data_IF_526306988166
#
_entry.id   IF_526306988166
#
_cell.length_a   1.000
_cell.length_b   1.000
_cell.length_c   1.000
_cell.angle_alpha   90.00
_cell.angle_beta   90.00
_cell.angle_gamma   90.00
#
_symmetry.space_group_name_H-M   'P 1'
#
loop_
_entity.id
_entity.type
_entity.pdbx_description
1 polymer ?
#
# COMPACT_ATOMS: atom_id res chain seq x y z
N UNK A 1 -5.96 25.68 -13.19
CA UNK A 1 -5.73 24.74 -13.86
C UNK A 1 -6.50 24.30 -14.56
N UNK A 2 -6.86 24.21 -15.93
CA UNK A 2 -8.34 23.65 -16.54
C UNK A 2 -7.46 22.30 -17.16
N UNK A 3 -8.27 21.56 -16.72
CA UNK A 3 -7.95 20.22 -17.87
C UNK A 3 -8.95 20.18 -19.09
N UNK A 4 -8.19 20.27 -20.13
CA UNK A 4 -9.43 19.65 -21.15
C UNK A 4 -9.57 18.36 -21.51
N UNK A 5 -10.70 17.79 -20.95
CA UNK A 5 -10.96 16.28 -21.25
C UNK A 5 -11.47 16.17 -22.57
N UNK A 6 -10.27 15.27 -23.26
CA UNK A 6 -10.74 15.11 -24.87
C UNK A 6 -11.55 14.04 -25.08
N UNK A 7 -12.88 14.30 -24.68
CA UNK A 7 -13.44 12.97 -25.44
C UNK A 7 -13.50 12.27 -26.68
N UNK A 8 -12.89 11.40 -26.99
CA UNK A 8 -12.62 10.25 -27.94
C UNK A 8 -14.24 9.76 -27.96
N UNK A 9 -15.00 10.65 -28.24
CA UNK A 9 -16.51 10.41 -29.22
C UNK A 9 -16.47 10.27 -30.46
N UNK A 10 -16.51 8.83 -31.18
CA UNK A 10 -16.65 8.39 -32.61
C UNK A 10 -18.01 9.08 -32.89
N UNK A 11 -18.61 10.03 -32.87
CA UNK A 11 -20.00 10.54 -32.47
C UNK A 11 -20.02 11.47 -33.46
N UNK A 12 -20.31 10.71 -35.15
CA UNK A 12 -20.16 11.55 -36.21
C UNK A 12 -21.16 12.85 -36.07
N UNK A 13 -20.88 14.27 -35.78
CA UNK A 13 -22.17 15.52 -36.01
C UNK A 13 -23.08 15.05 -36.75
N UNK A 14 -24.48 15.70 -36.05
CA UNK A 14 -25.39 15.04 -37.30
C UNK A 14 -25.52 16.04 -38.81
N UNK A 15 -24.90 17.26 -38.59
CA UNK A 15 -24.89 17.85 -39.97
C UNK A 15 -23.80 17.17 -40.88
N UNK A 16 -22.82 15.79 -40.53
CA UNK A 16 -22.15 15.44 -41.29
C UNK A 16 -23.15 14.27 -41.71
N UNK A 17 -23.98 13.63 -40.86
CA UNK A 17 -24.82 12.38 -41.35
C UNK A 17 -25.91 12.69 -41.82
N UNK A 18 -26.45 13.95 -42.28
CA UNK A 18 -27.03 14.79 -43.09
C UNK A 18 -26.54 14.82 -44.85
N UNK A 19 -25.28 14.69 -44.34
CA UNK A 19 -24.58 15.32 -45.52
C UNK A 19 -24.07 13.53 -46.63
N UNK A 20 -24.15 13.05 -45.70
CA UNK A 20 -23.81 11.48 -45.97
C UNK A 20 -24.87 10.52 -46.91
N UNK A 21 -26.12 10.80 -46.39
CA UNK A 21 -27.13 9.95 -46.11
C UNK A 21 -27.84 11.00 -47.60
N UNK A 22 -27.54 12.32 -48.45
CA UNK A 22 -28.34 12.45 -49.25
C UNK A 22 -28.41 11.55 -50.37
N UNK A 23 -29.09 10.33 -50.29
CA UNK A 23 -29.61 9.73 -51.78
C UNK A 23 -29.64 10.78 -52.56
N UNK A 24 -29.26 10.12 -54.35
CA UNK A 24 -29.92 10.88 -55.31
C UNK A 24 -31.40 10.63 -55.39
N UNK A 25 -31.85 11.77 -55.38
CA UNK A 25 -33.15 11.52 -55.36
C UNK A 25 -33.25 11.40 -56.86
N UNK A 26 -33.81 10.02 -57.16
CA UNK A 26 -33.79 9.40 -58.20
C UNK A 26 -35.42 10.07 -58.59
N UNK A 27 -35.26 10.87 -59.69
CA UNK A 27 -36.98 11.72 -59.81
C UNK A 27 -37.46 10.11 -60.92
N UNK A 28 -38.18 9.92 -60.28
CA UNK A 28 -38.45 8.93 -61.47
C UNK A 28 -39.52 9.98 -61.96
N UNK A 29 -38.80 9.53 -63.48
CA UNK A 29 -39.61 10.22 -64.51
C UNK A 29 -40.33 8.81 -64.70
N UNK A 30 -41.41 8.89 -64.39
CA UNK A 30 -42.52 8.26 -64.40
C UNK A 30 -43.88 8.92 -64.83
N UNK A 31 -43.86 9.40 -66.37
CA UNK A 31 -44.85 10.18 -67.27
C UNK A 31 -45.18 10.59 -66.58
N UNK A 32 -45.50 11.88 -65.98
CA UNK A 32 -46.31 12.34 -65.53
C UNK A 32 -47.29 13.24 -66.98
N UNK A 33 -47.97 12.37 -67.71
CA UNK A 33 -49.18 12.98 -68.63
C UNK A 33 -49.68 14.00 -68.46
N UNK A 34 -49.28 15.24 -69.16
CA UNK A 34 -49.83 16.67 -68.31
C UNK A 34 -51.38 16.03 -68.44
N UNK A 35 -52.11 16.99 -67.32
CA UNK A 35 -54.13 17.14 -67.58
C UNK A 35 -54.08 17.16 -68.54
N UNK A 36 -53.26 18.72 -69.25
CA UNK A 36 -53.91 18.99 -70.33
C UNK A 36 -53.78 17.89 -71.44
N UNK A 37 -52.98 17.24 -71.78
CA UNK A 37 -53.09 15.96 -72.57
C UNK A 37 -54.63 15.03 -72.79
N UNK A 38 -54.91 14.52 -71.46
CA UNK A 38 -56.30 13.88 -71.43
C UNK A 38 -57.42 15.10 -71.76
N UNK A 39 -57.02 16.67 -70.99
CA UNK A 39 -58.14 17.37 -71.19
C UNK A 39 -57.96 18.29 -72.85
N UNK A 40 -57.17 18.07 -73.49
CA UNK A 40 -57.26 18.05 -75.01
C UNK A 40 -57.52 16.94 -75.90
N UNK A 41 -57.72 15.90 -75.57
CA UNK A 41 -58.12 14.56 -76.04
C UNK A 41 -59.60 14.56 -75.90
N UNK A 42 -60.40 14.97 -74.43
CA UNK A 42 -61.86 14.99 -74.58
C UNK A 42 -62.39 16.29 -75.06
N UNK A 43 -61.38 17.58 -75.28
CA UNK A 43 -62.39 18.44 -75.97
C UNK A 43 -62.12 17.61 -77.02
N UNK A 44 -61.17 17.15 -77.81
CA UNK A 44 -61.46 17.43 -79.54
C UNK A 44 -62.42 16.52 -80.05
N UNK A 45 -62.42 15.15 -78.86
CA UNK A 45 -63.99 14.19 -79.07
C UNK A 45 -65.36 14.74 -78.60
N UNK A 46 -65.38 15.58 -77.95
CA UNK A 46 -66.89 16.11 -77.42
C UNK A 46 -67.13 17.26 -78.50
N UNK A 47 -65.77 17.71 -79.51
CA UNK A 47 -66.79 19.05 -80.35
C UNK A 47 -67.21 18.32 -81.90
N UNK A 48 -67.18 16.82 -82.25
CA UNK A 48 -66.76 16.30 -83.36
C UNK A 48 -68.45 15.54 -83.67
N UNK A 49 -69.49 15.86 -82.73
CA UNK A 49 -70.40 15.25 -82.88
C UNK A 49 -71.68 16.11 -83.25
N UNK A 50 -72.08 16.29 -84.67
CA UNK A 50 -72.91 17.42 -84.74
C UNK A 50 -74.34 16.33 -85.42
N UNK A 51 -74.28 15.18 -85.20
CA UNK A 51 -75.59 14.54 -85.35
C UNK A 51 -75.42 12.88 -85.59
N UNK A 52 -75.97 12.69 -84.36
CA UNK A 52 -76.34 11.49 -83.87
C UNK A 52 -77.45 11.15 -83.37
N UNK A 53 -78.40 10.79 -84.02
CA UNK A 53 -79.95 10.25 -83.77
C UNK A 53 -79.94 9.90 -82.24
N UNK A 54 -80.34 9.84 -81.46
CA UNK A 54 -80.07 9.24 -80.57
C UNK A 54 -81.41 8.28 -79.96
N UNK A 55 -81.29 6.93 -79.65
CA UNK A 55 -82.56 6.09 -79.61
C UNK A 55 -82.44 6.30 -77.97
N UNK A 56 -83.86 7.11 -77.79
CA UNK A 56 -83.98 7.42 -76.74
C UNK A 56 -83.88 6.09 -75.37
N UNK A 57 -84.18 4.90 -75.54
CA UNK A 57 -84.28 3.65 -74.87
C UNK A 57 -83.17 2.99 -74.20
N UNK A 58 -81.99 2.96 -75.69
CA UNK A 58 -81.05 2.56 -75.16
C UNK A 58 -79.95 3.66 -74.09
N UNK A 59 -80.20 5.12 -74.39
CA UNK A 59 -79.52 5.89 -73.44
C UNK A 59 -79.74 5.66 -72.19
N UNK A 60 -81.31 5.80 -71.82
CA UNK A 60 -81.48 5.29 -70.21
C UNK A 60 -81.12 3.75 -69.71
N UNK A 61 -80.55 2.53 -70.59
CA UNK A 61 -80.60 1.63 -69.90
C UNK A 61 -78.60 1.96 -69.68
N UNK A 62 -78.25 2.19 -70.30
CA UNK A 62 -76.50 2.79 -70.38
C UNK A 62 -76.42 3.89 -68.97
N UNK A 63 -77.47 5.32 -68.90
CA UNK A 63 -77.22 5.64 -68.03
C UNK A 63 -78.00 5.70 -66.70
N UNK A 64 -78.45 4.22 -66.20
CA UNK A 64 -78.73 3.30 -65.47
C UNK A 64 -77.74 2.67 -64.79
N UNK A 65 -76.60 2.06 -65.96
CA UNK A 65 -75.96 1.22 -65.81
C UNK A 65 -74.45 1.70 -64.88
N UNK A 66 -74.05 3.50 -65.57
CA UNK A 66 -73.39 3.69 -65.29
C UNK A 66 -73.31 4.72 -63.54
N UNK A 67 -74.75 5.03 -63.57
CA UNK A 67 -75.04 5.68 -62.07
C UNK A 67 -74.79 4.33 -61.13
N UNK A 68 -75.18 2.84 -61.29
CA UNK A 68 -74.70 1.55 -60.49
C UNK A 68 -73.39 1.50 -60.29
N UNK A 69 -72.85 1.69 -61.41
CA UNK A 69 -71.63 1.25 -61.49
C UNK A 69 -70.90 2.39 -60.29
N UNK A 70 -71.01 4.09 -60.35
CA UNK A 70 -70.93 5.13 -59.50
C UNK A 70 -71.35 4.78 -57.89
N UNK A 71 -72.42 4.41 -58.02
CA UNK A 71 -72.62 4.34 -56.80
C UNK A 71 -71.64 3.01 -56.21
N UNK A 72 -71.78 1.82 -56.90
CA UNK A 72 -70.37 1.17 -56.46
C UNK A 72 -69.42 1.55 -55.74
N UNK A 73 -68.98 2.37 -56.62
CA UNK A 73 -67.34 2.89 -57.27
C UNK A 73 -67.63 3.67 -55.64
N UNK A 74 -68.50 4.44 -55.22
CA UNK A 74 -68.64 5.34 -53.36
C UNK A 74 -68.48 4.36 -52.82
N UNK A 75 -68.77 3.48 -52.91
CA UNK A 75 -69.34 2.05 -51.48
C UNK A 75 -67.44 1.97 -51.57
N UNK A 76 -67.36 1.06 -52.52
CA UNK A 76 -65.53 1.02 -52.65
C UNK A 76 -64.56 1.94 -52.01
N UNK A 77 -64.69 3.25 -52.26
CA UNK A 77 -63.94 4.56 -51.99
C UNK A 77 -64.02 4.54 -50.32
N UNK A 78 -65.32 4.41 -49.54
CA UNK A 78 -65.82 4.49 -48.05
C UNK A 78 -65.40 3.18 -47.57
N UNK A 79 -65.20 2.04 -47.99
CA UNK A 79 -64.68 1.04 -47.42
C UNK A 79 -63.07 1.21 -47.60
N UNK A 80 -62.31 1.48 -48.43
CA UNK A 80 -60.74 1.90 -48.51
C UNK A 80 -60.62 2.63 -47.38
N UNK A 81 -61.34 3.84 -47.26
CA UNK A 81 -60.80 5.20 -46.29
C UNK A 81 -61.18 4.18 -44.77
N UNK A 82 -62.59 3.61 -44.55
CA UNK A 82 -62.38 2.67 -43.51
C UNK A 82 -61.23 1.59 -42.91
N UNK A 83 -60.61 1.19 -44.42
CA UNK A 83 -59.89 -0.26 -43.63
C UNK A 83 -58.43 1.29 -43.58
N UNK A 84 -58.39 2.01 -44.02
CA UNK A 84 -57.13 2.92 -44.10
C UNK A 84 -56.95 3.51 -42.72
N UNK A 85 -57.95 4.15 -42.07
CA UNK A 85 -58.51 4.59 -40.49
C UNK A 85 -58.30 3.53 -39.68
N UNK A 86 -58.55 1.81 -39.67
CA UNK A 86 -58.47 0.76 -38.93
C UNK A 86 -56.75 0.76 -39.22
N UNK A 87 -55.88 0.15 -40.23
CA UNK A 87 -54.74 -0.05 -40.23
C UNK A 87 -53.64 1.04 -39.65
N UNK A 88 -54.52 2.39 -39.59
CA UNK A 88 -53.75 3.48 -38.85
C UNK A 88 -53.29 3.37 -37.34
N UNK A 89 -54.78 2.78 -37.07
CA UNK A 89 -55.44 2.88 -35.11
C UNK A 89 -54.38 1.49 -34.71
N UNK A 90 -54.49 0.44 -35.37
CA UNK A 90 -53.51 -0.75 -35.18
C UNK A 90 -52.38 -0.20 -35.26
N UNK A 91 -51.72 0.36 -35.87
CA UNK A 91 -50.34 1.12 -36.17
C UNK A 91 -49.91 1.65 -34.84
N UNK A 92 -51.09 2.13 -34.19
CA UNK A 92 -50.82 3.58 -33.34
C UNK A 92 -50.57 2.67 -31.83
N UNK A 93 -51.52 1.95 -32.13
CA UNK A 93 -51.71 0.76 -30.80
C UNK A 93 -50.42 -0.02 -30.39
N UNK A 94 -49.84 -0.20 -31.53
CA UNK A 94 -48.57 -1.42 -31.84
C UNK A 94 -47.62 -0.65 -31.16
N UNK A 95 -47.13 1.37 -31.50
CA UNK A 95 -46.46 2.08 -31.12
C UNK A 95 -46.18 2.32 -29.82
N UNK A 96 -47.52 2.49 -29.09
CA UNK A 96 -47.91 2.98 -28.09
C UNK A 96 -47.49 1.70 -26.91
N UNK A 97 -47.80 0.74 -27.44
CA UNK A 97 -47.20 -0.46 -26.71
C UNK A 97 -46.13 -0.18 -26.31
N UNK A 98 -45.38 -0.40 -27.67
CA UNK A 98 -43.65 -0.23 -27.99
C UNK A 98 -43.20 0.84 -26.65
N UNK A 99 -43.33 1.78 -26.93
CA UNK A 99 -43.45 2.76 -26.07
C UNK A 99 -43.18 2.82 -24.37
N UNK A 100 -44.81 2.41 -24.18
CA UNK A 100 -44.82 2.15 -23.11
C UNK A 100 -44.02 1.31 -22.25
N UNK A 101 -43.69 0.04 -23.04
CA UNK A 101 -42.62 -1.04 -22.51
C UNK A 101 -40.95 -0.25 -22.79
N UNK A 102 -40.65 0.84 -23.48
CA UNK A 102 -39.97 1.41 -23.57
C UNK A 102 -39.38 2.32 -22.36
N UNK A 103 -40.88 3.26 -22.08
CA UNK A 103 -40.68 4.00 -20.94
C UNK A 103 -40.48 3.43 -19.64
N UNK A 104 -41.00 2.01 -19.40
CA UNK A 104 -41.07 1.24 -17.99
C UNK A 104 -39.40 0.75 -18.40
N UNK A 105 -38.65 0.18 -18.88
CA UNK A 105 -37.45 -0.22 -18.89
C UNK A 105 -36.67 1.05 -18.70
N UNK A 106 -36.94 2.20 -18.82
CA UNK A 106 -36.52 3.43 -18.57
C UNK A 106 -36.52 3.45 -16.85
N UNK A 107 -37.41 3.72 -16.70
CA UNK A 107 -37.65 3.85 -15.75
C UNK A 107 -37.03 3.46 -14.40
N UNK A 108 -37.00 1.33 -15.10
CA UNK A 108 -36.66 0.94 -14.09
C UNK A 108 -35.16 1.00 -13.88
N UNK A 109 -34.43 1.28 -14.98
CA UNK A 109 -33.00 1.78 -14.60
C UNK A 109 -32.74 2.70 -14.23
N UNK A 110 -33.68 3.95 -13.93
CA UNK A 110 -33.33 4.71 -13.65
C UNK A 110 -33.67 4.43 -12.24
N UNK A 111 -34.45 3.92 -11.73
CA UNK A 111 -34.48 3.60 -9.92
C UNK A 111 -33.45 2.79 -9.76
N UNK A 112 -33.18 2.15 -10.19
CA UNK A 112 -31.76 1.22 -9.92
C UNK A 112 -30.52 1.96 -9.82
N UNK A 113 -30.24 2.94 -10.69
CA UNK A 113 -29.30 3.94 -10.38
C UNK A 113 -29.18 5.18 -9.59
N UNK A 114 -30.76 5.18 -9.12
CA UNK A 114 -31.19 6.20 -7.86
C UNK A 114 -30.62 5.41 -7.01
N UNK A 115 -30.79 4.38 -6.76
CA UNK A 115 -30.76 3.11 -5.45
C UNK A 115 -28.75 3.02 -5.32
N UNK A 116 -27.96 2.76 -6.46
CA UNK A 116 -26.72 2.62 -6.58
C UNK A 116 -25.82 3.73 -6.05
N UNK A 117 -26.78 5.04 -6.64
CA UNK A 117 -26.19 6.35 -6.23
C UNK A 117 -26.20 7.18 -4.80
N UNK A 118 -27.28 6.37 -4.23
CA UNK A 118 -27.79 6.51 -2.85
C UNK A 118 -26.64 5.63 -1.81
N UNK A 119 -26.27 4.15 -2.33
CA UNK A 119 -25.68 3.07 -1.59
C UNK A 119 -24.07 3.99 -2.04
N UNK A 120 -23.30 4.40 -2.96
CA UNK A 120 -22.39 5.09 -3.05
C UNK A 120 -22.09 6.31 -2.19
N UNK A 121 -22.97 6.94 -2.12
CA UNK A 121 -23.28 8.43 -0.88
C UNK A 121 -23.09 8.12 0.29
N UNK A 122 -23.88 6.58 0.73
CA UNK A 122 -23.08 6.17 2.38
C UNK A 122 -21.87 5.76 2.16
N UNK A 123 -21.26 5.30 1.12
CA UNK A 123 -20.09 4.51 1.23
C UNK A 123 -19.04 5.93 1.76
N UNK A 124 -19.51 6.57 0.84
CA UNK A 124 -18.44 8.09 0.57
C UNK A 124 -18.95 9.05 2.20
N UNK A 125 -19.41 9.17 2.67
CA UNK A 125 -19.42 9.97 4.36
C UNK A 125 -18.98 9.02 4.92
N UNK A 126 -19.23 7.44 4.91
CA UNK A 126 -18.67 6.50 5.85
C UNK A 126 -16.85 6.92 5.98
N UNK A 127 -16.12 6.88 4.46
CA UNK A 127 -15.10 7.31 4.06
C UNK A 127 -14.75 8.37 4.93
N UNK A 128 -15.43 9.28 4.43
CA UNK A 128 -15.25 11.22 5.20
C UNK A 128 -14.60 10.55 6.67
N UNK A 129 -15.91 10.32 6.93
CA UNK A 129 -15.90 9.67 8.51
C UNK A 129 -14.62 9.83 9.16
N UNK A 130 -14.25 7.82 8.11
CA UNK A 130 -12.87 7.46 8.70
C UNK A 130 -11.86 8.28 8.48
N UNK A 131 -11.70 9.39 7.43
CA UNK A 131 -10.63 9.46 7.33
C UNK A 131 -10.32 10.86 8.35
N UNK A 132 -11.29 11.93 8.77
CA UNK A 132 -11.43 12.69 9.63
C UNK A 132 -10.77 11.84 11.21
N UNK A 133 -11.15 11.23 11.43
CA UNK A 133 -10.94 10.08 12.48
C UNK A 133 -9.39 9.79 12.48
N UNK A 134 -8.88 9.47 11.54
CA UNK A 134 -7.64 8.84 11.24
C UNK A 134 -6.81 10.19 11.20
N UNK A 135 -7.21 11.19 10.73
CA UNK A 135 -6.16 12.63 10.97
C UNK A 135 -6.43 13.22 12.46
N UNK A 136 -7.41 12.84 13.41
CA UNK A 136 -7.54 12.96 14.37
C UNK A 136 -6.10 12.40 15.42
N UNK A 137 -6.35 11.17 15.04
CA UNK A 137 -5.71 10.23 15.42
C UNK A 137 -4.16 10.00 15.54
N UNK A 138 -3.52 10.51 13.86
CA UNK A 138 -2.36 11.02 13.77
C UNK A 138 -1.91 12.36 14.30
N UNK A 139 -2.74 13.69 14.51
CA UNK A 139 -2.65 14.54 15.53
C UNK A 139 -2.05 14.95 16.90
N UNK A 140 -3.27 13.52 17.45
CA UNK A 140 -2.92 13.15 18.88
C UNK A 140 -1.57 12.54 18.70
N UNK A 141 -1.09 11.17 18.15
CA UNK A 141 0.32 10.46 18.39
C UNK A 141 1.35 11.65 17.93
N UNK A 142 1.27 12.37 17.17
CA UNK A 142 1.94 13.95 16.84
C UNK A 142 2.58 14.32 18.11
N UNK A 143 1.19 14.69 18.63
CA UNK A 143 1.42 15.81 20.21
C UNK A 143 2.17 14.82 21.55
N UNK A 144 1.46 13.71 21.40
CA UNK A 144 2.33 12.62 21.81
C UNK A 144 3.66 12.26 22.17
N UNK A 145 4.16 12.27 21.01
CA UNK A 145 5.52 11.98 20.42
C UNK A 145 6.39 13.27 20.53
N UNK A 146 5.63 14.31 20.29
CA UNK A 146 6.47 15.83 20.86
C UNK A 146 6.84 16.06 22.08
N UNK A 147 5.93 15.38 22.90
CA UNK A 147 5.95 15.30 24.17
C UNK A 147 6.94 14.71 25.30
N UNK A 148 6.95 13.58 24.52
CA UNK A 148 8.01 12.41 25.11
C UNK A 148 9.33 12.60 24.34
N UNK A 149 9.48 13.18 23.32
CA UNK A 149 11.05 13.83 22.94
C UNK A 149 11.23 14.95 23.48
N UNK A 150 10.71 16.00 24.23
CA UNK A 150 11.09 17.00 25.07
C UNK A 150 11.39 16.40 26.51
N UNK A 151 10.27 15.56 27.15
CA UNK A 151 10.85 14.39 28.40
C UNK A 151 12.20 14.20 28.56
N UNK A 152 12.52 13.40 27.21
CA UNK A 152 13.48 12.71 27.17
C UNK A 152 14.98 13.71 27.05
N UNK A 153 14.70 15.11 26.38
CA UNK A 153 15.54 16.20 26.15
C UNK A 153 15.88 16.39 27.85
N UNK A 154 15.12 16.74 28.67
CA UNK A 154 15.04 16.96 29.87
C UNK A 154 15.86 15.66 30.60
N UNK A 155 15.56 14.88 30.87
CA UNK A 155 16.32 13.78 31.59
C UNK A 155 17.53 13.53 30.73
N UNK A 156 18.06 13.58 30.01
CA UNK A 156 19.68 14.08 29.19
C UNK A 156 20.29 15.18 29.51
N UNK A 157 19.70 16.44 29.65
CA UNK A 157 20.30 17.56 30.10
C UNK A 157 20.69 17.26 31.81
N UNK A 158 19.31 16.72 32.48
CA UNK A 158 19.91 16.31 33.77
C UNK A 158 20.73 15.54 34.48
N UNK A 159 20.84 14.41 33.14
CA UNK A 159 21.85 13.47 33.14
C UNK A 159 23.49 14.08 32.98
N UNK A 160 23.45 14.98 31.76
CA UNK A 160 24.50 15.86 31.61
C UNK A 160 25.22 16.59 32.45
N UNK A 161 24.34 17.37 33.52
CA UNK A 161 24.53 17.82 34.56
C UNK A 161 25.05 17.22 35.71
N UNK A 162 24.57 15.86 35.88
CA UNK A 162 25.27 14.94 37.15
C UNK A 162 26.33 14.55 36.83
N UNK A 163 26.66 14.27 35.77
CA UNK A 163 28.00 13.68 35.28
C UNK A 163 28.83 14.93 35.51
N UNK A 164 28.66 15.83 35.20
CA UNK A 164 29.56 16.93 35.19
C UNK A 164 30.29 17.50 37.00
N UNK A 165 28.85 17.31 37.50
CA UNK A 165 29.29 17.15 38.91
C UNK A 165 29.87 16.00 39.73
N UNK A 166 29.79 15.18 39.04
CA UNK A 166 30.43 13.96 39.74
C UNK A 166 32.11 13.55 38.94
N UNK A 167 32.20 14.26 37.70
CA UNK A 167 34.12 14.34 37.18
C UNK A 167 34.51 15.34 38.06
N UNK A 168 33.71 16.45 38.49
CA UNK A 168 34.22 17.69 39.44
C UNK A 168 34.86 17.05 40.92
N UNK A 169 34.23 16.49 41.25
CA UNK A 169 34.18 15.57 42.79
C UNK A 169 35.19 14.65 42.58
N UNK A 170 35.36 14.13 41.58
CA UNK A 170 36.31 13.04 41.05
C UNK A 170 37.61 13.32 41.18
N UNK A 171 38.04 14.79 40.41
CA UNK A 171 39.10 15.51 40.04
C UNK A 171 39.40 15.95 41.28
N UNK A 172 38.71 16.75 42.16
CA UNK A 172 38.97 17.10 43.52
C UNK A 172 39.23 15.61 44.36
N UNK A 173 38.89 14.68 44.58
CA UNK A 173 39.20 13.38 45.32
C UNK A 173 40.91 12.89 44.31
N UNK A 174 41.11 12.89 43.12
CA UNK A 174 42.46 12.40 42.55
C UNK A 174 43.52 13.89 42.91
N UNK A 175 43.48 14.88 42.94
CA UNK A 175 44.10 15.90 43.67
C UNK A 175 44.56 15.95 44.88
N UNK A 176 43.56 15.28 45.93
CA UNK A 176 44.03 15.22 47.03
C UNK A 176 44.42 14.09 47.48
N UNK A 177 44.19 12.61 46.82
CA UNK A 177 45.06 11.63 46.63
C UNK A 177 46.45 11.87 46.42
N UNK A 178 46.58 12.16 45.11
CA UNK A 178 47.90 12.76 44.70
C UNK A 178 48.71 13.96 45.67
N UNK A 179 48.02 14.55 46.15
CA UNK A 179 48.61 15.21 47.46
C UNK A 179 48.87 14.80 48.77
N UNK A 180 48.41 14.00 49.38
CA UNK A 180 48.57 12.54 49.80
C UNK A 180 49.85 11.97 49.66
N UNK A 181 49.83 10.86 48.64
CA UNK A 181 50.60 10.31 47.87
C UNK A 181 52.46 10.90 48.05
N UNK A 182 52.12 12.40 47.85
CA UNK A 182 53.31 13.54 47.41
C UNK A 182 53.74 13.69 49.36
N UNK A 183 52.61 13.96 50.08
CA UNK A 183 53.06 14.14 51.57
C UNK A 183 53.61 12.93 52.30
N UNK A 184 53.11 11.76 52.01
CA UNK A 184 53.56 10.48 52.67
C UNK A 184 54.85 9.65 51.66
N UNK A 185 55.66 10.55 51.31
CA UNK A 185 57.05 10.67 50.70
C UNK A 185 57.88 10.00 52.16
N UNK A 186 57.74 8.40 52.53
CA UNK A 186 58.60 7.49 53.33
C UNK A 186 59.67 8.57 53.39
N UNK A 187 60.34 9.21 54.62
CA UNK A 187 61.66 9.44 54.70
C UNK A 187 62.27 8.06 55.45
N UNK A 188 63.48 7.88 54.47
CA UNK A 188 63.89 6.12 54.85
C UNK A 188 64.95 6.47 55.96
N UNK A 189 64.06 6.04 57.21
CA UNK A 189 64.76 5.86 58.61
C UNK A 189 65.77 4.56 58.33
N UNK A 190 67.23 5.45 58.48
CA UNK A 190 68.21 4.31 58.02
C UNK A 190 68.54 4.28 59.71
N UNK A 191 68.39 2.46 59.65
CA UNK A 191 68.80 2.18 61.69
C UNK A 191 70.08 1.54 60.87
N UNK A 192 71.41 2.16 61.66
CA UNK A 192 72.78 2.24 61.63
C UNK A 192 73.73 0.47 61.54
N UNK A 193 73.05 0.35 61.98
CA UNK A 193 73.19 -1.36 62.54
C UNK A 193 72.70 -2.34 62.41
N UNK A 194 72.03 -2.76 61.38
CA UNK A 194 71.53 -3.74 60.02
C UNK A 194 71.34 -3.65 58.62
N UNK A 195 72.73 -3.65 58.11
CA UNK A 195 72.43 -3.76 56.71
C UNK A 195 71.71 -4.79 55.90
N UNK A 196 70.19 -4.72 55.93
CA UNK A 196 69.61 -5.51 55.65
C UNK A 196 68.40 -4.31 54.76
N UNK A 197 68.58 -4.04 53.58
CA UNK A 197 67.11 -4.26 52.50
C UNK A 197 65.78 -4.68 52.78
N UNK A 198 64.97 -4.20 53.79
CA UNK A 198 63.86 -4.81 54.06
C UNK A 198 62.89 -4.05 53.34
N UNK A 199 62.77 -5.28 51.42
CA UNK A 199 61.73 -4.07 50.84
C UNK A 199 60.47 -4.10 51.27
N UNK A 200 60.14 -2.82 51.28
CA UNK A 200 58.26 -2.79 51.66
C UNK A 200 57.47 -3.29 50.43
N UNK A 201 57.16 -4.81 51.64
CA UNK A 201 55.60 -5.10 50.83
C UNK A 201 54.82 -4.29 51.23
N UNK A 202 54.33 -3.74 50.33
CA UNK A 202 52.74 -2.97 50.19
C UNK A 202 51.75 -3.66 50.77
N UNK A 203 50.97 -3.88 52.00
CA UNK A 203 50.59 -4.77 52.13
C UNK A 203 49.08 -4.62 51.65
N UNK A 204 48.53 -3.54 51.45
CA UNK A 204 47.39 -3.00 50.94
C UNK A 204 46.98 -3.72 49.21
N UNK A 205 47.71 -3.40 48.50
CA UNK A 205 47.37 -3.80 47.29
C UNK A 205 46.91 -5.02 47.13
N UNK A 206 47.09 -6.21 47.86
CA UNK A 206 47.02 -7.44 46.87
C UNK A 206 45.79 -8.16 47.95
N UNK A 207 45.53 -7.48 48.65
CA UNK A 207 44.10 -7.60 49.74
C UNK A 207 42.71 -7.31 48.59
N UNK A 208 42.85 -6.48 48.25
CA UNK A 208 41.82 -6.01 47.55
C UNK A 208 41.94 -6.94 46.19
N UNK A 209 42.64 -7.30 45.49
CA UNK A 209 43.24 -8.19 44.46
C UNK A 209 42.52 -9.67 43.95
N UNK A 210 42.82 -9.75 45.69
CA UNK A 210 41.83 -11.46 45.86
C UNK A 210 40.61 -11.16 46.16
N UNK A 211 40.09 -10.80 46.73
CA UNK A 211 38.85 -10.16 47.30
C UNK A 211 37.57 -10.02 46.03
N UNK A 212 38.18 -9.45 45.01
CA UNK A 212 37.12 -9.33 43.99
C UNK A 212 37.91 -10.44 42.68
N UNK A 213 38.30 -11.77 43.14
CA UNK A 213 37.51 -12.86 41.98
C UNK A 213 36.26 -12.77 42.51
N UNK A 214 35.51 -12.81 40.24
CA UNK A 214 34.31 -13.18 40.29
C UNK A 214 34.23 -14.57 40.27
N UNK A 215 33.63 -15.46 41.19
CA UNK A 215 33.47 -16.95 41.20
C UNK A 215 32.40 -17.38 40.45
N UNK A 216 32.40 -16.95 39.18
CA UNK A 216 31.50 -17.65 38.83
C UNK A 216 32.15 -18.63 37.20
N UNK A 217 32.93 -18.93 37.31
CA UNK A 217 33.84 -20.28 36.42
C UNK A 217 35.31 -20.57 37.15
N UNK A 218 35.56 -22.31 37.33
CA UNK A 218 36.24 -22.27 37.46
C UNK A 218 37.34 -23.48 36.38
N UNK A 219 36.73 -23.18 35.73
CA UNK A 219 37.36 -23.82 34.18
C UNK A 219 37.01 -25.67 34.03
N UNK A 220 36.03 -26.04 34.73
CA UNK A 220 35.67 -27.24 34.95
C UNK A 220 33.85 -26.94 35.02
N UNK A 221 33.71 -25.93 36.13
CA UNK A 221 31.83 -25.74 36.26
C UNK A 221 31.79 -24.58 36.73
N UNK A 222 30.63 -24.26 36.72
CA UNK A 222 29.76 -22.97 37.05
C UNK A 222 29.54 -23.09 38.65
N UNK A 223 30.16 -22.81 39.66
CA UNK A 223 29.95 -22.61 41.13
C UNK A 223 28.82 -22.15 41.74
N UNK A 224 28.07 -22.03 40.70
CA UNK A 224 26.48 -21.02 41.08
C UNK A 224 25.73 -21.17 40.51
N UNK A 225 24.78 -22.48 41.10
CA UNK A 225 23.90 -22.63 41.02
C UNK A 225 22.15 -21.97 40.71
N UNK A 226 22.68 -20.43 41.44
CA UNK A 226 21.66 -19.84 41.96
C UNK A 226 20.87 -18.67 41.37
N UNK A 227 21.23 -18.55 40.06
CA UNK A 227 21.10 -17.80 38.94
C UNK A 227 19.64 -18.40 38.18
N UNK A 228 18.34 -17.89 38.58
CA UNK A 228 17.40 -17.84 37.30
C UNK A 228 17.80 -17.79 36.13
N UNK A 229 17.42 -19.13 35.48
CA UNK A 229 17.72 -19.39 33.90
C UNK A 229 17.14 -18.58 33.10
N UNK A 230 17.68 -17.67 32.48
CA UNK A 230 17.39 -16.55 31.43
C UNK A 230 16.59 -17.50 30.43
N UNK A 231 15.57 -17.38 30.88
CA UNK A 231 14.72 -18.13 29.95
C UNK A 231 14.83 -17.70 28.42
N UNK A 232 15.39 -17.95 27.71
CA UNK A 232 16.00 -17.85 26.22
C UNK A 232 15.00 -18.60 25.35
N UNK A 233 13.71 -17.93 24.85
CA UNK A 233 12.72 -18.07 24.19
C UNK A 233 13.23 -18.25 23.08
N UNK A 234 13.71 -19.56 22.50
CA UNK A 234 14.15 -19.93 20.86
C UNK A 234 13.07 -20.49 20.31
N UNK A 235 12.02 -19.99 20.57
CA UNK A 235 10.49 -20.47 19.58
C UNK A 235 10.95 -19.61 18.32
N UNK A 236 10.52 -20.69 17.27
CA UNK A 236 10.33 -20.51 16.04
C UNK A 236 9.58 -19.12 15.33
N UNK A 237 8.89 -18.36 16.57
CA UNK A 237 8.43 -16.86 15.87
C UNK A 237 9.96 -16.23 15.94
N UNK A 238 10.77 -16.24 17.36
CA UNK A 238 11.74 -15.30 17.28
C UNK A 238 12.81 -15.52 15.98
N UNK A 239 13.38 -16.37 15.76
CA UNK A 239 13.87 -16.64 14.47
C UNK A 239 13.32 -16.12 13.16
N UNK A 240 11.80 -16.18 12.84
CA UNK A 240 11.06 -16.08 11.73
C UNK A 240 10.72 -14.40 11.87
N UNK A 241 11.27 -13.82 12.83
CA UNK A 241 11.14 -12.20 13.16
C UNK A 241 12.62 -11.63 13.09
N UNK A 242 13.51 -12.48 13.71
CA UNK A 242 15.09 -12.03 12.94
C UNK A 242 15.46 -11.93 11.33
N UNK A 243 14.91 -13.31 10.99
CA UNK A 243 14.64 -13.16 9.01
C UNK A 243 14.29 -11.79 8.73
N UNK A 244 12.95 -11.66 9.35
CA UNK A 244 12.17 -10.53 8.43
C UNK A 244 12.68 -9.36 8.96
N UNK A 245 13.23 -9.29 9.81
CA UNK A 245 14.34 -7.73 9.99
C UNK A 245 15.32 -7.85 9.37
N UNK A 246 16.30 -9.09 8.84
CA UNK A 246 17.23 -9.02 8.35
C UNK A 246 16.69 -8.60 6.94
N UNK A 247 16.11 -9.35 6.67
CA UNK A 247 15.08 -9.07 4.93
C UNK A 247 14.90 -7.88 4.98
N UNK A 248 14.34 -6.99 5.85
CA UNK A 248 13.86 -5.40 5.88
C UNK A 248 15.15 -4.37 5.68
N UNK A 249 16.20 -4.96 6.73
CA UNK A 249 17.48 -4.02 6.21
C UNK A 249 18.30 -4.43 5.21
N UNK A 250 18.15 -5.26 4.46
CA UNK A 250 18.43 -5.40 3.42
C UNK A 250 18.37 -4.92 2.10
N UNK A 251 16.91 -4.94 2.03
CA UNK A 251 16.08 -3.95 1.00
C UNK A 251 16.51 -2.65 1.37
N UNK A 252 16.35 -2.06 2.78
CA UNK A 252 16.74 -0.33 2.46
C UNK A 252 18.13 0.06 2.40
N UNK A 253 19.36 -0.75 2.57
CA UNK A 253 20.47 -0.84 1.76
C UNK A 253 20.21 -0.77 0.37
N UNK A 254 19.84 -1.45 -0.73
CA UNK A 254 19.18 -1.28 -1.98
C UNK A 254 18.56 0.02 -2.06
N UNK A 255 18.12 0.96 -1.26
CA UNK A 255 17.60 2.13 -1.55
C UNK A 255 18.36 3.54 -2.49
N UNK A 256 18.09 3.71 -3.63
CA UNK A 256 18.85 4.51 -4.32
C UNK A 256 19.22 5.93 -3.29
N UNK A 257 18.60 6.18 -2.36
CA UNK A 257 18.66 7.94 -1.51
C UNK A 257 19.97 7.09 -0.35
N UNK A 258 20.30 6.13 -0.13
CA UNK A 258 21.12 5.40 0.85
C UNK A 258 22.51 5.13 -0.04
N UNK A 259 22.71 4.31 -1.55
CA UNK A 259 23.76 4.65 -2.21
C UNK A 259 24.72 5.89 -2.77
N UNK A 260 23.46 6.53 -2.60
CA UNK A 260 24.07 8.20 -3.47
C UNK A 260 24.70 8.74 -2.03
N UNK A 261 24.11 8.41 -0.97
CA UNK A 261 25.18 8.74 0.45
C UNK A 261 26.85 7.96 0.59
N UNK A 262 27.20 7.15 -0.12
CA UNK A 262 28.43 6.46 -0.43
C UNK A 262 28.65 5.60 1.46
N UNK A 263 27.52 5.46 1.84
CA UNK A 263 27.54 4.59 3.23
C UNK A 263 28.24 3.14 2.99
N UNK A 264 29.21 3.03 2.50
CA UNK A 264 29.88 1.51 2.28
C UNK A 264 29.71 1.16 4.29
N UNK A 265 28.73 0.63 4.54
CA UNK A 265 29.00 -0.31 5.71
C UNK A 265 28.99 -1.83 5.34
N UNK A 266 30.32 -2.08 4.70
CA UNK A 266 30.81 -3.47 4.76
C UNK A 266 30.50 -3.91 6.04
N UNK A 267 30.03 -5.33 5.99
CA UNK A 267 29.82 -6.45 6.84
C UNK A 267 31.00 -6.56 7.77
N UNK A 268 31.17 -6.46 8.44
CA UNK A 268 32.19 -6.40 9.72
C UNK A 268 32.93 -8.22 9.39
N UNK A 269 33.62 -8.02 9.32
CA UNK A 269 33.87 -9.76 8.31
C UNK A 269 35.04 -10.53 9.98
N UNK A 270 33.78 -10.87 10.99
CA UNK A 270 34.53 -11.65 12.02
C UNK A 270 34.76 -13.06 12.23
N UNK A 271 35.36 -12.96 11.06
CA UNK A 271 36.26 -14.09 10.71
C UNK A 271 37.60 -14.12 10.75
N UNK A 272 37.94 -12.53 10.79
CA UNK A 272 39.70 -12.25 10.71
C UNK A 272 39.63 -11.88 12.39
N UNK A 273 38.24 -11.69 13.36
CA UNK A 273 38.81 -11.16 14.67
C UNK A 273 38.50 -12.07 15.52
N UNK A 274 37.88 -13.69 14.97
CA UNK A 274 37.79 -14.56 15.91
C UNK A 274 38.85 -15.54 15.09
N UNK A 275 39.83 -15.10 14.95
CA UNK A 275 41.10 -16.45 14.34
C UNK A 275 41.87 -16.05 15.84
N UNK A 276 41.30 -17.11 16.85
CA UNK A 276 42.05 -17.26 17.84
C UNK A 276 43.14 -17.71 17.68
N UNK A 277 44.00 -16.41 17.79
CA UNK A 277 45.91 -17.31 17.59
C UNK A 277 46.31 -18.67 18.20
N UNK A 278 46.45 -19.51 16.82
CA UNK A 278 46.33 -20.88 17.31
C UNK A 278 47.38 -21.14 18.41
N UNK A 279 46.46 -22.00 19.80
CA UNK A 279 47.38 -22.07 21.01
C UNK A 279 48.32 -22.79 20.31
N UNK A 280 50.17 -22.79 20.56
CA UNK A 280 50.89 -23.85 20.01
C UNK A 280 50.88 -24.21 21.83
N UNK A 281 50.98 -25.45 21.62
CA UNK A 281 50.87 -26.28 23.09
C UNK A 281 52.31 -26.14 23.09
N UNK A 282 52.81 -25.62 24.38
CA UNK A 282 53.82 -25.86 24.99
C UNK A 282 54.62 -27.28 25.08
N UNK A 283 55.79 -27.77 24.07
CA UNK A 283 55.45 -29.09 23.87
C UNK A 283 56.74 -29.14 24.88
N UNK A 284 57.20 -28.59 25.87
CA UNK A 284 58.32 -28.50 26.93
C UNK A 284 57.63 -27.82 28.31
N UNK A 285 57.64 -27.94 29.30
CA UNK A 285 57.52 -27.04 30.97
C UNK A 285 58.85 -26.39 31.19
N UNK A 286 58.29 -25.47 31.54
CA UNK A 286 60.03 -24.67 31.66
C UNK A 286 59.79 -25.00 33.29
N UNK A 287 61.26 -24.38 33.37
CA UNK A 287 61.56 -24.74 34.85
C UNK A 287 60.72 -24.77 36.24
N UNK A 288 59.99 -23.44 35.84
CA UNK A 288 58.94 -22.95 37.02
C UNK A 288 57.79 -23.74 37.00
N UNK A 289 57.14 -24.68 35.89
CA UNK A 289 56.15 -25.09 36.00
C UNK A 289 56.67 -26.42 36.80
N UNK A 290 57.89 -26.79 36.00
CA UNK A 290 58.37 -28.48 36.64
C UNK A 290 58.67 -28.09 38.21
N UNK A 291 59.10 -27.14 38.60
CA UNK A 291 59.25 -26.92 40.58
C UNK A 291 57.65 -26.99 40.51
N UNK A 292 56.38 -26.13 40.58
CA UNK A 292 55.46 -26.35 40.85
C UNK A 292 54.42 -27.84 40.92
N UNK A 293 55.23 -28.64 39.74
CA UNK A 293 54.30 -29.84 39.39
C UNK A 293 54.89 -30.81 40.53
N UNK A 294 56.31 -30.66 40.79
CA UNK A 294 56.94 -31.62 41.79
C UNK A 294 56.32 -31.32 43.72
N UNK A 295 56.22 -29.95 43.74
CA UNK A 295 55.80 -29.81 44.68
C UNK A 295 53.50 -29.94 45.16
N UNK A 296 53.19 -29.90 44.01
CA UNK A 296 52.28 -30.22 44.06
C UNK A 296 51.88 -32.10 44.43
N UNK A 297 52.70 -33.08 43.89
CA UNK A 297 52.98 -34.52 43.55
C UNK A 297 53.40 -34.52 45.20
N UNK A 298 54.37 -33.48 45.91
CA UNK A 298 54.73 -34.09 47.51
C UNK A 298 53.86 -33.55 48.15
N UNK A 299 52.49 -33.11 47.85
CA UNK A 299 51.30 -32.25 48.88
C UNK A 299 50.42 -34.16 48.79
N UNK A 300 50.24 -34.17 47.37
CA UNK A 300 49.64 -35.63 46.89
C UNK A 300 50.04 -36.47 47.66
N UNK A 301 51.14 -36.72 47.69
CA UNK A 301 51.77 -38.40 48.30
C UNK A 301 51.66 -37.97 50.12
N UNK A 302 51.82 -36.60 50.35
CA UNK A 302 51.64 -36.22 51.72
C UNK A 302 50.08 -36.81 52.37
N UNK A 303 49.19 -35.91 51.59
CA UNK A 303 47.58 -36.25 52.18
C UNK A 303 47.56 -37.86 51.69
N UNK A 304 47.85 -38.71 50.81
CA UNK A 304 47.64 -39.89 50.68
C UNK A 304 48.30 -40.85 52.01
N UNK A 305 49.73 -40.79 52.62
CA UNK A 305 50.27 -40.65 53.88
C UNK A 305 49.42 -40.72 55.29
N UNK A 306 48.89 -39.29 55.01
CA UNK A 306 47.38 -39.13 56.24
C UNK A 306 46.22 -40.29 56.31
N UNK A 307 45.75 -40.43 54.96
CA UNK A 307 44.89 -41.29 54.74
C UNK A 307 44.42 -42.50 54.84
N UNK A 308 46.27 -43.27 55.13
CA UNK A 308 46.22 -44.67 55.75
C UNK A 308 47.19 -44.64 56.65
N UNK A 309 46.55 -43.46 57.79
CA UNK A 309 47.22 -43.59 59.20
C UNK A 309 45.58 -43.73 59.90
#
# INVERSE_FOLDING_TARGET
SHADYTSDSNMIPYDQYVKDNKAPIVHSDASSAPADAFMMIYNDICESHDQSVSNPSQNIVVKNSLTAELDTYKEHVDLYEQRAKYELTKREQKINEQLRLVISDCNFKEETLKKELHSIKLQLASTINHHESMVEEVTFLKNDFKQKENKYLEDFLDMKSLKEKVEDRLIKQDQSLQTVQMLCRPKPYFNELNRIVIGYKNPLCLTHAKQVQLALYNGHEIIKDNHAPAIVHNTAETVKIAEITKKKMNAKMNDPECVTRKVMIAAHDYSKENFLATFTPQKQLTTEHIFWSNDLMKLKSEALKERTK
#
